data_IF_172213305644
#
_entry.id   IF_172213305644
#
_cell.length_a   1.000
_cell.length_b   1.000
_cell.length_c   1.000
_cell.angle_alpha   90.00
_cell.angle_beta   90.00
_cell.angle_gamma   90.00
#
_symmetry.space_group_name_H-M   'P 1'
#
loop_
_entity.id
_entity.type
_entity.pdbx_description
1 polymer ?
#
# COMPACT_ATOMS: atom_id res chain seq x y z
N UNK A 1 15.68 17.72 10.40
CA UNK A 1 15.07 17.79 8.80
C UNK A 1 14.23 19.21 8.79
N UNK A 2 14.36 19.91 8.10
CA UNK A 2 13.35 20.71 7.53
C UNK A 2 12.66 20.20 6.28
N UNK A 3 11.17 20.41 6.43
CA UNK A 3 10.58 20.45 5.14
C UNK A 3 11.24 20.63 3.86
N UNK A 4 11.85 21.36 3.52
CA UNK A 4 12.10 21.84 2.82
C UNK A 4 13.92 20.95 2.29
N UNK A 5 14.48 20.70 2.74
CA UNK A 5 15.84 19.64 3.08
C UNK A 5 15.35 18.53 2.85
N UNK A 6 14.29 17.95 3.11
CA UNK A 6 13.60 16.55 2.97
C UNK A 6 12.58 16.70 1.70
N UNK A 7 12.31 17.66 1.11
CA UNK A 7 12.01 17.66 -0.18
C UNK A 7 13.06 17.88 -1.14
N UNK A 8 14.28 18.39 -1.14
CA UNK A 8 15.61 18.26 -1.59
C UNK A 8 15.67 16.94 -1.85
N UNK A 9 15.89 16.12 -0.48
CA UNK A 9 16.43 14.62 -0.33
C UNK A 9 15.69 13.89 -1.19
N UNK A 10 14.11 13.98 -1.21
CA UNK A 10 13.37 13.15 -2.26
C UNK A 10 13.85 13.25 -3.58
N UNK A 11 13.92 14.91 -4.32
CA UNK A 11 14.00 15.05 -5.41
C UNK A 11 15.40 14.81 -5.93
N UNK A 12 16.57 14.98 -5.26
CA UNK A 12 17.97 14.61 -5.73
C UNK A 12 18.35 12.96 -5.67
N UNK A 13 17.77 12.41 -4.62
CA UNK A 13 17.56 10.86 -4.65
C UNK A 13 16.53 10.23 -5.79
N UNK A 14 15.61 10.81 -5.50
CA UNK A 14 14.70 10.27 -7.19
C UNK A 14 15.54 10.66 -8.60
N UNK A 15 16.12 11.72 -8.75
CA UNK A 15 16.44 12.34 -10.09
C UNK A 15 17.95 11.18 -9.82
N UNK A 16 18.51 10.95 -9.08
CA UNK A 16 19.97 10.28 -9.32
C UNK A 16 19.41 8.64 -9.69
N UNK A 17 18.01 8.36 -9.35
CA UNK A 17 17.92 7.24 -9.25
C UNK A 17 17.63 6.30 -10.93
N UNK A 18 16.38 8.02 -11.44
CA UNK A 18 15.88 8.09 -12.61
C UNK A 18 17.18 8.18 -13.72
N UNK A 19 17.95 9.03 -13.69
CA UNK A 19 18.94 9.11 -14.74
C UNK A 19 20.16 7.80 -15.02
N UNK A 20 20.00 6.91 -13.68
CA UNK A 20 20.64 5.60 -13.65
C UNK A 20 19.61 4.62 -14.51
N UNK A 21 18.49 4.74 -14.04
CA UNK A 21 17.53 3.71 -14.73
C UNK A 21 17.68 4.40 -16.35
N UNK A 22 17.22 5.58 -16.92
CA UNK A 22 17.26 5.99 -18.21
C UNK A 22 18.58 5.62 -19.02
N UNK A 23 19.51 5.81 -18.20
CA UNK A 23 21.08 5.15 -18.57
C UNK A 23 21.15 3.87 -19.46
N UNK A 24 20.39 2.94 -18.42
CA UNK A 24 20.62 1.55 -18.83
C UNK A 24 19.24 0.95 -19.62
N UNK A 25 18.14 1.73 -20.30
CA UNK A 25 17.38 1.64 -20.93
C UNK A 25 16.42 0.81 -20.25
N UNK A 26 15.91 0.89 -18.88
CA UNK A 26 15.05 -0.06 -18.06
C UNK A 26 13.56 0.43 -17.86
N UNK A 27 12.48 -0.21 -18.45
CA UNK A 27 11.28 0.45 -17.97
C UNK A 27 10.60 0.97 -16.46
N UNK A 28 9.85 1.72 -16.20
CA UNK A 28 9.89 2.05 -14.96
C UNK A 28 8.78 0.87 -14.21
N UNK A 29 8.10 0.07 -14.70
CA UNK A 29 7.78 -1.55 -14.36
C UNK A 29 8.90 -2.04 -13.63
N UNK A 30 9.70 -2.59 -14.48
CA UNK A 30 10.63 -3.43 -14.16
C UNK A 30 11.93 -2.90 -13.05
N UNK A 31 11.79 -1.47 -13.04
CA UNK A 31 12.59 -0.62 -12.16
C UNK A 31 12.44 -0.68 -10.54
N UNK A 32 10.92 0.19 -10.42
CA UNK A 32 10.20 0.40 -9.52
C UNK A 32 10.29 -0.47 -8.21
N UNK A 33 9.95 -2.04 -8.13
CA UNK A 33 9.99 -2.61 -7.60
C UNK A 33 11.45 -2.92 -6.61
N UNK A 34 12.26 -3.45 -7.56
CA UNK A 34 13.95 -3.05 -7.10
C UNK A 34 14.36 -2.14 -6.08
N UNK A 35 13.86 -0.84 -7.10
CA UNK A 35 14.24 0.75 -6.08
C UNK A 35 13.93 0.67 -4.42
N UNK A 36 12.50 0.44 -4.79
CA UNK A 36 11.43 0.42 -3.06
C UNK A 36 12.37 -0.75 -2.04
N UNK A 37 12.61 -2.11 -2.99
CA UNK A 37 13.20 -3.26 -2.02
C UNK A 37 14.07 -2.47 -1.15
N UNK A 38 15.28 -1.99 -2.16
CA UNK A 38 16.57 -0.78 -1.42
C UNK A 38 16.40 0.12 -0.90
N UNK A 39 15.20 1.28 -1.38
CA UNK A 39 14.85 1.98 0.05
C UNK A 39 14.36 0.97 1.18
N UNK A 40 13.60 0.05 1.64
CA UNK A 40 13.50 -0.50 2.36
C UNK A 40 15.00 -1.40 3.46
N UNK A 41 15.41 -1.80 2.22
CA UNK A 41 16.41 -2.32 3.06
C UNK A 41 17.47 -1.51 3.88
N UNK A 42 17.82 0.42 3.61
CA UNK A 42 18.47 0.61 3.95
C UNK A 42 17.42 1.64 5.21
N UNK A 43 16.12 1.46 4.99
CA UNK A 43 15.25 1.91 6.21
C UNK A 43 15.93 0.73 7.36
N UNK A 44 15.43 -0.69 7.18
CA UNK A 44 15.83 -0.79 8.07
C UNK A 44 17.12 -1.54 8.90
N UNK A 45 17.97 -0.82 7.45
CA UNK A 45 19.70 -1.37 8.79
C UNK A 45 19.98 0.29 9.73
N UNK A 46 19.02 1.69 8.85
CA UNK A 46 18.88 2.71 9.77
C UNK A 46 18.31 2.60 11.23
N UNK A 47 16.68 1.78 11.13
CA UNK A 47 16.37 1.46 12.11
C UNK A 47 16.70 0.90 12.85
N UNK A 48 17.47 -0.37 12.49
CA UNK A 48 17.86 -1.82 13.04
C UNK A 48 19.18 -0.55 14.25
N UNK A 49 20.06 0.13 13.57
CA UNK A 49 21.04 0.68 14.17
C UNK A 49 20.70 1.92 14.99
N UNK A 50 19.60 2.79 15.14
CA UNK A 50 19.01 3.10 16.10
C UNK A 50 18.56 2.48 17.71
N UNK A 51 18.57 1.33 17.33
CA UNK A 51 18.24 0.83 18.61
C UNK A 51 19.11 -0.36 18.89
N UNK A 52 20.42 -0.40 18.44
CA UNK A 52 21.63 -0.98 18.15
C UNK A 52 22.24 -1.24 20.18
N UNK A 53 22.12 0.34 20.73
CA UNK A 53 22.53 0.21 22.01
C UNK A 53 21.78 -0.36 22.91
N UNK A 54 20.15 -0.27 22.56
CA UNK A 54 19.35 -0.47 23.72
C UNK A 54 19.17 -2.18 23.75
N UNK A 55 18.82 -2.69 22.34
CA UNK A 55 19.38 -4.13 21.87
C UNK A 55 20.48 -4.66 22.67
N UNK A 56 21.87 -4.19 22.83
CA UNK A 56 22.76 -4.37 23.45
C UNK A 56 23.04 -4.61 24.73
N UNK A 57 22.35 -3.62 25.20
CA UNK A 57 22.30 -3.51 26.87
C UNK A 57 21.03 -4.21 27.68
N UNK A 58 20.24 -4.76 26.82
CA UNK A 58 19.25 -5.62 27.26
C UNK A 58 19.56 -7.02 27.23
N UNK A 59 19.84 -7.50 25.94
CA UNK A 59 20.65 -8.79 26.46
C UNK A 59 21.81 -8.81 26.91
N UNK A 60 23.14 -8.12 27.36
CA UNK A 60 23.54 -7.89 28.04
C UNK A 60 23.64 -8.44 30.16
N UNK A 61 22.43 -7.39 29.93
CA UNK A 61 21.77 -7.70 31.22
C UNK A 61 21.08 -8.94 31.36
N UNK A 62 20.27 -9.50 30.80
CA UNK A 62 19.72 -10.86 30.02
C UNK A 62 20.33 -12.34 30.78
N UNK A 63 21.98 -11.97 29.76
CA UNK A 63 22.81 -12.67 29.86
C UNK A 63 23.11 -13.43 30.80
N UNK A 64 23.18 -15.21 30.44
CA UNK A 64 23.38 -16.17 32.17
C UNK A 64 22.07 -15.97 33.12
N UNK A 65 21.15 -15.58 32.80
CA UNK A 65 20.13 -15.25 33.94
C UNK A 65 18.64 -16.42 33.33
N UNK A 66 18.05 -16.11 34.11
CA UNK A 66 16.62 -17.20 34.08
C UNK A 66 15.88 -16.18 32.92
N UNK A 67 16.00 -15.38 32.71
CA UNK A 67 15.28 -14.64 31.78
C UNK A 67 16.20 -14.37 30.36
N UNK A 68 17.48 -15.37 30.08
CA UNK A 68 18.36 -15.13 28.93
C UNK A 68 17.34 -15.64 27.57
N UNK A 69 17.35 -14.22 26.91
CA UNK A 69 16.42 -13.99 25.11
C UNK A 69 17.70 -14.30 24.04
N UNK A 70 17.42 -14.90 22.88
CA UNK A 70 18.37 -14.48 21.89
C UNK A 70 18.78 -13.20 21.73
N UNK A 71 19.82 -12.98 20.73
CA UNK A 71 19.62 -11.54 20.10
C UNK A 71 18.22 -11.23 19.49
N UNK A 72 17.95 -12.13 18.70
CA UNK A 72 17.11 -12.03 18.26
C UNK A 72 15.83 -11.96 18.78
N UNK A 73 14.98 -12.42 19.98
CA UNK A 73 14.09 -12.37 20.11
C UNK A 73 13.80 -10.78 21.21
N UNK A 74 15.24 -9.93 21.46
CA UNK A 74 15.66 -8.80 22.02
C UNK A 74 15.34 -7.84 21.25
N UNK A 75 15.67 -8.12 19.37
CA UNK A 75 15.26 -6.94 18.66
C UNK A 75 14.36 -7.13 18.01
N UNK A 76 13.35 -7.98 17.92
CA UNK A 76 12.05 -8.03 17.73
C UNK A 76 11.72 -7.55 18.93
N UNK A 77 11.84 -7.25 20.78
CA UNK A 77 10.64 -6.96 21.56
C UNK A 77 11.13 -5.11 21.76
N UNK A 78 12.60 -5.39 20.74
CA UNK A 78 12.98 -3.72 21.01
C UNK A 78 12.71 -2.51 19.33
N UNK A 79 12.50 -3.23 18.53
CA UNK A 79 12.45 -2.37 17.73
C UNK A 79 11.76 -3.15 16.51
N UNK A 80 11.12 -4.33 16.72
CA UNK A 80 9.83 -4.82 16.16
C UNK A 80 10.15 -5.67 15.28
N UNK A 81 11.50 -5.97 14.86
CA UNK A 81 12.29 -7.14 13.92
C UNK A 81 13.65 -7.64 14.68
N UNK A 82 14.95 -8.01 13.56
CA UNK A 82 15.83 -8.32 13.66
C UNK A 82 16.40 -8.40 12.15
N UNK A 83 17.24 -7.91 12.20
CA UNK A 83 18.03 -7.32 11.13
C UNK A 83 19.88 -8.54 11.07
N UNK A 84 19.66 -9.84 10.36
CA UNK A 84 21.19 -9.99 10.37
C UNK A 84 22.12 -9.71 10.08
N UNK A 85 23.49 -9.82 10.20
CA UNK A 85 24.34 -9.50 9.99
C UNK A 85 24.35 -8.92 8.50
N UNK A 86 24.29 -10.25 7.62
CA UNK A 86 24.61 -10.53 6.03
C UNK A 86 23.70 -9.23 5.49
N UNK A 87 22.52 -9.10 6.53
CA UNK A 87 21.08 -7.71 6.07
C UNK A 87 21.93 -6.09 5.84
N UNK A 88 23.00 -6.23 6.83
CA UNK A 88 23.14 -4.56 6.86
C UNK A 88 23.65 -3.80 5.75
N UNK A 89 23.22 -2.86 5.37
CA UNK A 89 22.81 -2.00 4.56
C UNK A 89 24.67 -2.01 3.56
N UNK A 90 25.45 -1.70 5.07
CA UNK A 90 27.05 -1.55 4.35
C UNK A 90 27.45 -3.01 3.98
N UNK A 91 27.18 -4.02 4.77
CA UNK A 91 27.68 -4.82 4.01
C UNK A 91 27.40 -5.18 2.35
N UNK A 92 26.01 -4.93 2.04
CA UNK A 92 25.94 -5.18 0.69
C UNK A 92 26.57 -3.67 -0.10
N UNK A 93 26.96 -2.44 0.54
CA UNK A 93 27.34 -1.00 0.13
C UNK A 93 29.19 -1.36 -0.70
N UNK A 94 29.72 -1.96 1.13
CA UNK A 94 31.09 -1.71 0.64
C UNK A 94 31.77 -3.20 0.39
N UNK A 95 30.26 -4.26 -0.08
CA UNK A 95 31.57 -5.28 -0.78
C UNK A 95 32.24 -5.21 -1.97
N UNK A 96 33.23 -5.80 -2.55
CA UNK A 96 34.01 -5.93 -3.64
C UNK A 96 33.47 -5.47 -4.55
N UNK A 97 34.03 -4.63 -5.81
CA UNK A 97 33.12 -4.22 -7.00
C UNK A 97 33.13 -5.64 -7.34
N UNK A 98 33.94 -6.48 -7.92
CA UNK A 98 33.65 -7.72 -8.62
C UNK A 98 32.33 -8.80 -8.09
N UNK A 99 31.87 -8.28 -6.73
CA UNK A 99 31.33 -9.41 -5.76
C UNK A 99 29.42 -8.71 -6.77
N UNK A 100 28.79 -10.16 -7.35
CA UNK A 100 27.61 -10.06 -7.16
C UNK A 100 26.84 -9.07 -6.37
N UNK A 101 26.40 -7.85 -6.24
CA UNK A 101 25.78 -7.70 -5.46
C UNK A 101 23.79 -7.72 -5.51
N UNK A 102 23.32 -8.26 -6.59
CA UNK A 102 22.19 -8.61 -6.84
C UNK A 102 22.14 -9.94 -6.11
N UNK A 103 23.28 -10.98 -6.14
CA UNK A 103 23.11 -12.09 -5.18
C UNK A 103 23.46 -11.62 -3.60
N UNK A 104 24.01 -10.42 -3.12
CA UNK A 104 24.04 -10.33 -1.86
C UNK A 104 22.62 -9.49 -1.63
N UNK A 105 21.88 -8.63 -2.36
CA UNK A 105 20.99 -8.05 -2.36
C UNK A 105 19.58 -9.14 -1.72
N UNK A 106 19.44 -10.05 -2.31
CA UNK A 106 18.68 -11.25 -2.32
C UNK A 106 19.07 -12.07 -0.95
N UNK A 107 20.73 -12.97 -0.97
CA UNK A 107 20.59 -12.80 0.19
C UNK A 107 20.08 -12.32 1.76
N UNK A 108 20.28 -10.81 1.38
CA UNK A 108 20.15 -9.76 3.07
C UNK A 108 18.45 -9.86 3.30
N UNK A 109 17.65 -9.86 1.74
CA UNK A 109 16.13 -10.11 1.70
C UNK A 109 15.82 -11.57 2.74
N UNK A 110 16.42 -12.76 1.99
CA UNK A 110 16.00 -14.04 2.40
C UNK A 110 16.85 -14.05 3.99
N UNK A 111 17.51 -13.57 4.42
CA UNK A 111 17.76 -13.64 5.80
C UNK A 111 16.73 -13.15 6.01
N UNK A 112 16.67 -11.52 6.44
CA UNK A 112 15.05 -11.01 6.86
C UNK A 112 14.02 -11.66 6.76
N UNK A 113 13.40 -12.07 5.91
CA UNK A 113 12.16 -13.12 5.88
C UNK A 113 12.33 -14.17 6.59
N UNK A 114 13.17 -15.02 6.94
CA UNK A 114 13.51 -16.43 7.57
C UNK A 114 13.67 -15.91 8.92
N UNK A 115 14.16 -14.65 9.50
CA UNK A 115 14.21 -14.21 10.87
C UNK A 115 12.88 -13.45 11.30
N UNK A 116 12.21 -13.08 10.48
CA UNK A 116 10.90 -12.40 10.37
C UNK A 116 9.74 -12.98 9.94
N UNK A 117 9.00 -13.65 10.70
CA UNK A 117 7.88 -14.02 10.58
C UNK A 117 6.90 -13.29 9.48
N UNK A 118 6.96 -11.74 9.83
CA UNK A 118 5.97 -10.96 9.73
C UNK A 118 6.08 -10.56 8.43
N UNK A 119 7.25 -10.49 7.89
CA UNK A 119 7.89 -10.63 6.53
C UNK A 119 8.14 -11.61 5.78
N UNK A 120 7.56 -12.48 5.84
CA UNK A 120 7.66 -13.98 4.95
C UNK A 120 6.80 -13.60 3.98
N UNK A 121 7.77 -13.89 2.69
CA UNK A 121 7.29 -13.42 0.97
C UNK A 121 6.94 -12.15 0.91
N UNK A 122 7.28 -11.09 1.71
CA UNK A 122 7.19 -9.44 1.42
C UNK A 122 8.02 -9.34 0.72
N UNK A 123 9.42 -9.64 0.60
CA UNK A 123 10.26 -8.56 0.11
C UNK A 123 10.75 -9.08 -1.27
N UNK A 124 10.79 -8.12 -2.69
CA UNK A 124 10.98 -8.19 -3.59
C UNK A 124 11.89 -9.25 -3.73
N UNK A 125 12.78 -10.21 -3.13
CA UNK A 125 14.10 -10.41 -3.13
C UNK A 125 14.46 -11.53 -4.71
N UNK A 126 13.53 -11.50 -5.90
CA UNK A 126 14.02 -11.88 -6.96
C UNK A 126 14.00 -11.11 -8.31
N UNK A 127 13.95 -10.22 -8.01
CA UNK A 127 13.96 -8.95 -9.60
C UNK A 127 15.28 -8.24 -9.23
N UNK A 128 16.31 -8.37 -8.66
CA UNK A 128 17.47 -7.62 -8.86
C UNK A 128 18.51 -8.11 -9.86
N UNK A 129 18.42 -9.33 -10.25
CA UNK A 129 19.09 -9.71 -11.38
C UNK A 129 18.71 -8.71 -12.81
N UNK A 130 17.62 -8.11 -12.78
CA UNK A 130 17.36 -7.35 -13.98
C UNK A 130 18.23 -5.47 -13.57
N UNK A 131 18.60 -5.82 -12.80
CA UNK A 131 19.44 -4.06 -12.19
C UNK A 131 20.93 -4.40 -12.42
N UNK A 132 21.49 -5.76 -13.30
CA UNK A 132 22.62 -6.23 -13.92
C UNK A 132 23.12 -5.95 -15.26
N UNK A 133 22.32 -5.20 -15.90
CA UNK A 133 22.53 -5.80 -17.55
C UNK A 133 23.59 -5.45 -18.09
N UNK A 134 23.84 -6.57 -19.15
CA UNK A 134 25.19 -6.75 -19.71
C UNK A 134 26.27 -5.66 -20.01
N UNK A 135 25.32 -4.32 -20.55
CA UNK A 135 25.48 -3.07 -21.40
C UNK A 135 26.35 -2.31 -19.55
N UNK A 136 25.41 -2.47 -18.47
CA UNK A 136 25.58 -1.94 -17.68
C UNK A 136 25.57 -2.39 -16.02
N UNK A 137 27.35 -3.68 -15.82
CA UNK A 137 27.20 -4.23 -15.04
C UNK A 137 27.10 -4.12 -13.88
N UNK A 138 27.60 -2.75 -13.65
CA UNK A 138 27.80 -1.75 -12.18
C UNK A 138 26.78 -1.11 -11.73
N UNK A 139 25.17 -1.12 -12.63
CA UNK A 139 24.14 -0.24 -12.40
C UNK A 139 23.48 -0.56 -10.85
N UNK A 140 23.43 -1.49 -10.33
CA UNK A 140 23.11 -2.13 -9.15
C UNK A 140 23.87 -1.03 -7.50
N UNK A 141 25.71 -1.33 -8.36
CA UNK A 141 26.19 -1.23 -7.19
C UNK A 141 26.30 0.80 -7.30
N UNK A 142 25.31 1.41 -8.72
CA UNK A 142 25.50 2.69 -8.61
C UNK A 142 24.53 2.98 -7.71
N UNK A 143 23.18 2.45 -7.86
CA UNK A 143 21.79 2.57 -7.45
C UNK A 143 21.98 2.39 -5.65
N UNK A 144 22.87 1.47 -5.42
CA UNK A 144 22.95 1.10 -3.78
C UNK A 144 23.56 1.92 -2.78
N UNK A 145 24.53 2.67 -4.11
CA UNK A 145 25.50 3.96 -3.10
C UNK A 145 24.34 5.32 -3.23
N UNK A 146 23.42 5.49 -4.23
CA UNK A 146 22.78 6.58 -4.47
C UNK A 146 22.01 6.36 -2.84
N UNK A 147 21.32 5.47 -2.33
CA UNK A 147 20.52 5.27 -1.07
C UNK A 147 21.48 4.81 0.03
N UNK A 148 22.83 5.16 0.03
CA UNK A 148 23.68 5.42 1.07
C UNK A 148 23.68 6.61 1.65
N UNK A 149 23.12 7.85 0.66
CA UNK A 149 23.27 8.87 1.20
C UNK A 149 22.15 9.60 1.67
N UNK A 150 21.06 8.66 2.27
CA UNK A 150 19.80 8.76 2.96
C UNK A 150 20.56 8.85 4.63
N UNK A 151 20.35 10.02 5.07
CA UNK A 151 20.87 10.31 6.37
C UNK A 151 20.82 9.51 7.81
N UNK A 152 21.61 8.79 8.54
CA UNK A 152 21.24 7.78 9.66
C UNK A 152 20.72 8.20 10.78
N UNK A 153 20.81 9.53 10.75
CA UNK A 153 19.32 10.27 11.89
C UNK A 153 18.28 10.45 11.39
N UNK A 154 17.79 10.19 10.30
CA UNK A 154 16.58 10.37 9.71
C UNK A 154 15.51 9.66 10.29
N UNK A 155 14.23 10.43 10.97
CA UNK A 155 13.57 9.90 11.81
C UNK A 155 12.71 8.28 10.84
N UNK A 156 11.97 7.88 11.33
CA UNK A 156 11.44 6.98 10.72
C UNK A 156 9.52 7.59 9.80
N UNK A 157 9.60 8.50 10.44
CA UNK A 157 8.14 9.44 9.57
C UNK A 157 9.01 9.82 8.19
N UNK A 158 9.88 10.49 8.54
CA UNK A 158 10.24 10.75 7.12
C UNK A 158 11.60 10.33 6.25
N UNK A 159 11.04 8.61 7.22
CA UNK A 159 11.55 7.94 5.97
C UNK A 159 10.31 6.94 5.38
N UNK A 160 9.50 6.53 6.13
CA UNK A 160 8.31 6.75 4.95
C UNK A 160 7.74 7.42 4.65
N UNK A 161 8.35 9.04 4.28
CA UNK A 161 7.93 9.89 2.79
C UNK A 161 8.68 9.66 1.93
N UNK A 162 10.15 9.18 2.13
CA UNK A 162 10.90 9.16 0.91
C UNK A 162 10.38 7.94 0.39
N UNK A 163 10.15 6.56 1.06
CA UNK A 163 9.03 5.54 0.68
C UNK A 163 8.16 6.15 -0.55
N UNK A 164 6.79 6.68 0.25
CA UNK A 164 5.96 7.14 -0.55
C UNK A 164 5.90 8.09 -1.73
N UNK A 165 7.23 8.92 -1.62
CA UNK A 165 7.62 9.65 -2.75
C UNK A 165 7.98 9.06 -3.75
N UNK A 166 8.72 7.38 -3.45
CA UNK A 166 9.04 7.26 -4.86
C UNK A 166 8.09 6.38 -5.35
N UNK A 167 7.21 5.76 -4.24
CA UNK A 167 5.99 4.77 -4.61
C UNK A 167 4.84 5.50 -5.46
N UNK A 168 4.66 6.88 -5.28
CA UNK A 168 3.77 7.89 -6.09
C UNK A 168 4.48 7.62 -7.74
N UNK A 169 5.73 8.84 -7.72
CA UNK A 169 6.64 8.73 -8.96
C UNK A 169 6.68 7.51 -9.82
N UNK A 170 6.96 6.15 -9.13
CA UNK A 170 6.91 5.11 -10.06
C UNK A 170 5.35 4.79 -10.38
N UNK A 171 4.41 4.92 -9.71
CA UNK A 171 2.68 4.71 -10.07
C UNK A 171 2.39 5.81 -11.25
N UNK A 172 2.56 6.55 -11.33
CA UNK A 172 2.49 8.01 -12.26
C UNK A 172 3.30 7.67 -13.52
N UNK A 173 4.68 6.79 -13.74
CA UNK A 173 5.15 6.48 -14.50
C UNK A 173 4.47 5.36 -15.41
N UNK A 174 4.20 4.34 -14.57
CA UNK A 174 3.28 3.33 -14.79
C UNK A 174 2.04 3.66 -15.52
N UNK A 175 1.43 4.69 -14.70
CA UNK A 175 -0.29 5.18 -15.21
C UNK A 175 -0.04 5.94 -17.03
N UNK A 176 0.82 6.29 -17.17
CA UNK A 176 1.19 6.35 -19.11
C UNK A 176 0.59 5.43 -19.48
N UNK A 177 1.22 3.99 -18.94
CA UNK A 177 1.40 3.10 -19.79
C UNK A 177 0.06 2.04 -19.36
N UNK A 178 -0.79 2.57 -19.05
CA UNK A 178 -2.29 1.71 -18.29
C UNK A 178 -2.31 0.75 -17.01
N UNK A 179 -2.73 1.29 -16.30
CA UNK A 179 -3.49 0.09 -15.01
C UNK A 179 -3.28 0.76 -13.48
N UNK A 180 -2.37 1.00 -12.75
CA UNK A 180 -2.41 1.51 -11.13
C UNK A 180 -2.58 2.82 -10.97
N UNK A 181 -4.09 2.84 -10.71
CA UNK A 181 -3.96 4.15 -10.39
C UNK A 181 -3.89 4.61 -8.79
N UNK A 182 -2.68 5.66 -8.74
CA UNK A 182 -2.33 6.40 -7.74
C UNK A 182 -2.99 7.28 -6.98
N UNK A 183 -3.64 7.16 -5.92
CA UNK A 183 -4.11 8.51 -5.13
C UNK A 183 -3.51 9.25 -4.88
N UNK A 184 -3.79 10.73 -5.42
CA UNK A 184 -3.15 11.60 -4.61
C UNK A 184 -3.26 11.63 -3.31
N UNK A 185 -1.60 12.14 -2.25
CA UNK A 185 -1.77 12.42 -1.24
C UNK A 185 -2.58 13.62 -0.27
N UNK A 186 -3.00 14.36 -1.17
CA UNK A 186 -3.83 15.45 -1.19
C UNK A 186 -5.18 15.29 -0.90
N UNK A 187 -5.74 14.45 -2.19
CA UNK A 187 -7.18 13.76 -1.67
C UNK A 187 -7.18 12.78 -0.82
N UNK A 188 -6.45 11.75 -0.49
CA UNK A 188 -6.27 10.92 0.60
C UNK A 188 -6.04 11.48 1.97
N UNK A 189 -5.46 12.70 1.93
CA UNK A 189 -5.48 14.01 3.20
C UNK A 189 -7.08 14.04 3.30
N UNK A 190 -7.74 15.09 2.08
CA UNK A 190 -8.83 15.41 2.57
C UNK A 190 -10.00 14.61 3.13
N UNK A 191 -9.61 13.25 2.37
CA UNK A 191 -11.17 12.14 2.84
C UNK A 191 -10.75 11.61 4.28
N UNK A 192 -9.28 11.62 4.61
CA UNK A 192 -9.05 11.11 6.33
C UNK A 192 -9.46 12.47 7.04
N UNK A 193 -9.97 13.71 6.87
CA UNK A 193 -9.57 14.88 7.27
C UNK A 193 -11.74 15.03 7.70
N UNK A 194 -11.92 14.64 6.85
CA UNK A 194 -13.17 14.11 6.36
C UNK A 194 -14.45 13.25 7.58
N UNK A 195 -13.41 11.93 7.16
CA UNK A 195 -13.84 10.79 8.23
C UNK A 195 -13.46 11.27 9.66
N UNK A 196 -12.39 12.10 10.01
CA UNK A 196 -11.64 12.12 10.93
C UNK A 196 -11.51 10.85 12.04
N UNK A 197 -10.73 9.85 11.57
CA UNK A 197 -10.84 8.77 12.71
C UNK A 197 -10.30 9.02 13.52
N UNK A 198 -10.55 8.07 15.04
CA UNK A 198 -10.65 8.40 15.92
C UNK A 198 -9.26 6.99 16.76
N UNK A 199 -8.77 7.50 17.61
CA UNK A 199 -8.19 6.23 18.70
C UNK A 199 -9.09 5.23 19.11
N UNK A 200 -7.78 4.40 19.15
CA UNK A 200 -8.95 3.00 20.24
C UNK A 200 -8.85 1.84 19.16
N UNK A 201 -9.80 0.93 19.35
CA UNK A 201 -9.56 -0.32 19.36
C UNK A 201 -10.60 -0.23 17.89
N UNK A 202 -10.21 0.24 16.94
CA UNK A 202 -10.77 0.50 15.54
C UNK A 202 -10.39 -0.37 14.60
N UNK A 203 -11.27 -0.82 13.28
CA UNK A 203 -11.03 -1.68 12.40
C UNK A 203 -11.80 -0.42 10.93
N UNK A 204 -10.44 -0.88 10.01
CA UNK A 204 -10.29 0.09 9.14
C UNK A 204 -10.09 -0.58 7.74
N UNK A 205 -11.04 -0.86 6.93
CA UNK A 205 -11.11 -1.30 5.75
C UNK A 205 -10.87 -0.39 4.41
N UNK A 206 -9.75 -1.15 3.50
CA UNK A 206 -9.46 -0.95 2.41
C UNK A 206 -9.89 -1.90 1.21
N UNK A 207 -10.93 -2.22 0.62
CA UNK A 207 -11.29 -3.20 -0.38
C UNK A 207 -10.67 -3.18 -1.57
N UNK A 208 -9.60 -1.88 -1.75
CA UNK A 208 -8.74 -2.11 -3.39
C UNK A 208 -7.53 -1.08 -2.81
N UNK A 209 -6.96 -1.57 -2.11
CA UNK A 209 -5.75 -1.05 -0.84
C UNK A 209 -4.35 -0.71 -2.23
N UNK A 210 -4.49 -1.22 -2.83
CA UNK A 210 -2.91 -0.59 -3.62
C UNK A 210 -1.67 -1.02 -3.09
N UNK A 211 -1.32 0.11 -2.38
CA UNK A 211 0.22 0.02 -2.25
C UNK A 211 0.01 0.27 -0.45
N UNK A 212 -1.81 0.52 -0.07
CA UNK A 212 -2.00 0.63 1.28
C UNK A 212 -1.94 2.40 1.96
N UNK A 213 -1.21 3.00 0.78
CA UNK A 213 -1.09 4.54 1.31
C UNK A 213 -2.49 4.91 1.92
N UNK A 214 -3.28 4.97 1.79
CA UNK A 214 -5.12 5.57 2.46
C UNK A 214 -4.79 4.92 4.21
N UNK A 215 -4.49 4.14 4.57
CA UNK A 215 -3.85 3.45 5.44
C UNK A 215 -2.69 4.43 6.43
N UNK A 216 -1.57 4.38 5.99
CA UNK A 216 -0.76 5.63 6.45
C UNK A 216 -0.99 6.68 6.45
N UNK A 217 -1.90 7.41 5.95
CA UNK A 217 -2.02 8.55 5.74
C UNK A 217 -3.87 8.86 6.95
N UNK A 218 -3.97 7.68 7.73
CA UNK A 218 -5.18 7.50 8.15
C UNK A 218 -4.03 7.36 9.40
N UNK A 219 -3.17 6.29 9.66
CA UNK A 219 -2.35 6.32 10.29
C UNK A 219 -1.51 8.29 11.47
N UNK A 220 -0.99 9.03 10.60
CA UNK A 220 -0.54 9.34 10.29
C UNK A 220 -1.43 11.16 10.93
N UNK A 221 -3.05 11.08 10.25
CA UNK A 221 -3.26 11.85 11.08
C UNK A 221 -4.29 11.73 12.11
N UNK A 222 -4.19 10.08 13.01
CA UNK A 222 -4.41 10.11 14.60
C UNK A 222 -3.47 10.50 15.29
N UNK A 223 -2.13 9.96 14.67
CA UNK A 223 -0.66 10.41 15.64
C UNK A 223 -0.57 12.23 15.79
N UNK A 224 -1.26 12.62 14.57
CA UNK A 224 -1.15 14.26 14.77
C UNK A 224 -1.96 14.89 15.45
N UNK A 225 -3.00 14.36 15.70
CA UNK A 225 -4.78 14.59 16.46
C UNK A 225 -4.28 14.25 17.81
N UNK A 226 -3.13 14.11 18.45
CA UNK A 226 -2.88 13.54 19.80
C UNK A 226 -3.27 11.93 20.40
N UNK A 227 -3.15 11.47 19.11
CA UNK A 227 -3.56 9.96 19.73
C UNK A 227 -1.47 9.60 20.56
N UNK A 228 -1.62 8.65 21.44
CA UNK A 228 -0.53 8.31 22.15
C UNK A 228 -0.21 7.04 21.04
N UNK A 229 1.10 6.55 20.70
CA UNK A 229 1.36 5.30 20.06
C UNK A 229 1.10 3.95 20.79
N UNK A 230 0.42 4.05 22.48
CA UNK A 230 -0.22 3.24 23.18
C UNK A 230 -2.01 3.51 23.10
N UNK A 231 -2.19 4.04 22.60
CA UNK A 231 -3.76 4.66 22.23
C UNK A 231 -3.96 3.75 20.60
N UNK A 232 -2.96 3.81 19.65
CA UNK A 232 -3.10 3.33 18.42
C UNK A 232 -3.07 1.84 17.99
N UNK A 233 -4.02 1.87 18.58
CA UNK A 233 -4.81 -0.19 18.51
C UNK A 233 -5.77 -0.24 17.67
N UNK A 234 -5.45 1.02 16.37
CA UNK A 234 -6.37 0.60 15.01
C UNK A 234 -5.84 -0.15 14.15
N UNK A 235 -6.56 -1.58 13.43
CA UNK A 235 -5.94 -2.05 12.57
C UNK A 235 -6.66 -1.76 11.18
N UNK A 236 -5.84 -1.97 10.28
CA UNK A 236 -6.22 -2.41 8.60
C UNK A 236 -5.90 -3.27 7.79
N UNK A 237 -7.20 -3.47 7.23
CA UNK A 237 -7.32 -4.35 6.38
C UNK A 237 -8.07 -4.29 4.91
N UNK A 238 -6.86 -4.86 4.27
CA UNK A 238 -6.54 -4.32 2.93
C UNK A 238 -7.38 -5.65 2.01
N UNK A 239 -7.40 -5.55 1.00
CA UNK A 239 -7.39 -6.35 0.03
C UNK A 239 -7.25 -5.59 -1.38
N UNK A 240 -6.15 -6.53 -2.29
CA UNK A 240 -5.24 -6.05 -3.06
C UNK A 240 -5.42 -7.52 -4.28
N UNK A 241 -5.47 -7.44 -5.49
CA UNK A 241 -5.94 -8.30 -6.54
C UNK A 241 -4.22 -8.52 -6.88
N UNK A 242 -3.22 -7.77 -7.07
CA UNK A 242 -1.94 -8.30 -7.92
C UNK A 242 -0.71 -8.34 -6.70
N UNK A 243 -0.97 -9.52 -6.91
CA UNK A 243 0.39 -9.77 -5.92
C UNK A 243 1.70 -9.06 -5.38
N UNK A 244 2.33 -8.29 -6.44
CA UNK A 244 3.28 -7.56 -6.04
C UNK A 244 2.79 -6.00 -5.64
N UNK A 245 1.59 -5.82 -6.23
CA UNK A 245 0.91 -4.84 -5.05
C UNK A 245 0.83 -4.77 -3.78
N UNK A 246 0.65 -6.13 -3.49
CA UNK A 246 0.38 -6.53 -2.12
C UNK A 246 1.44 -6.68 -1.17
N UNK A 247 2.93 -7.27 -1.91
CA UNK A 247 4.02 -6.84 -1.23
C UNK A 247 4.24 -5.33 -1.25
N UNK A 248 3.68 -4.69 -2.09
CA UNK A 248 4.35 -2.95 -1.68
C UNK A 248 3.45 -2.67 -0.45
N UNK A 249 2.22 -3.11 -0.64
CA UNK A 249 1.77 -2.55 0.33
C UNK A 249 1.64 -3.06 1.89
N UNK A 250 2.37 -3.93 2.31
CA UNK A 250 2.77 -4.71 3.20
C UNK A 250 3.82 -4.32 3.62
N UNK A 251 5.11 -3.41 2.79
CA UNK A 251 6.23 -2.91 3.27
C UNK A 251 5.91 -1.61 3.55
N UNK A 252 4.70 -1.05 3.05
CA UNK A 252 4.47 0.12 3.35
C UNK A 252 4.09 0.23 4.46
N UNK A 253 3.38 -0.59 5.18
CA UNK A 253 2.51 -0.75 6.60
C UNK A 253 3.48 -1.10 7.54
N UNK A 254 4.90 -1.95 7.13
CA UNK A 254 5.73 -1.74 7.97
C UNK A 254 6.77 -0.96 8.09
N UNK A 255 6.81 -0.07 6.93
CA UNK A 255 7.35 1.40 6.84
C UNK A 255 7.40 2.57 7.82
N UNK A 256 5.95 2.39 7.82
CA UNK A 256 4.83 3.58 8.75
C UNK A 256 4.82 2.68 9.87
N UNK A 257 5.18 1.78 10.44
CA UNK A 257 4.40 1.52 11.45
C UNK A 257 2.81 1.05 12.01
N UNK A 258 2.46 0.89 10.61
CA UNK A 258 0.96 0.75 10.97
C UNK A 258 0.76 -0.69 11.08
N UNK A 259 -0.01 -1.18 11.61
CA UNK A 259 -0.90 -2.93 11.90
C UNK A 259 -1.87 -2.77 11.12
N UNK A 260 -1.45 -3.94 9.88
CA UNK A 260 -2.74 -4.09 9.35
C UNK A 260 -2.44 -6.16 8.49
N UNK A 261 -3.12 -6.23 8.17
CA UNK A 261 -3.62 -7.09 7.19
C UNK A 261 -4.01 -7.18 5.73
N UNK A 262 -2.66 -7.88 4.62
CA UNK A 262 -3.40 -7.36 3.09
C UNK A 262 -3.27 -8.70 2.46
N UNK A 263 -4.57 -9.31 2.06
CA UNK A 263 -4.81 -10.22 1.76
C UNK A 263 -5.32 -10.24 0.45
N UNK A 264 -4.24 -10.76 -0.40
CA UNK A 264 -4.31 -11.21 -2.11
C UNK A 264 -5.63 -11.77 -2.42
N UNK A 265 -6.55 -10.85 -3.02
CA UNK A 265 -8.21 -11.38 -4.08
C UNK A 265 -8.23 -10.15 -4.14
N UNK A 266 -9.41 -10.68 -5.35
CA UNK A 266 -10.58 -9.97 -5.96
C UNK A 266 -11.82 -9.41 -4.87
N UNK A 267 -11.82 -8.64 -4.77
CA UNK A 267 -12.98 -8.31 -3.62
C UNK A 267 -14.25 -8.27 -4.34
N UNK A 268 -14.50 -8.44 -5.17
CA UNK A 268 -16.02 -9.26 -6.08
C UNK A 268 -15.97 -10.49 -5.73
N UNK A 269 -15.14 -11.45 -5.93
CA UNK A 269 -15.16 -12.67 -5.77
C UNK A 269 -15.32 -13.67 -4.59
N UNK A 270 -13.98 -12.64 -3.35
CA UNK A 270 -13.55 -13.27 -2.02
C UNK A 270 -13.72 -12.13 -0.82
N UNK A 271 -14.06 -12.60 -0.31
CA UNK A 271 -14.75 -11.61 1.21
C UNK A 271 -13.31 -12.01 2.56
N UNK A 272 -12.15 -12.31 2.26
CA UNK A 272 -11.34 -12.81 3.57
C UNK A 272 -11.45 -12.32 4.62
N UNK A 273 -12.32 -11.41 5.14
CA UNK A 273 -12.60 -10.55 6.27
C UNK A 273 -14.11 -10.24 6.58
N UNK A 274 -15.11 -11.11 6.11
CA UNK A 274 -16.60 -11.41 6.60
C UNK A 274 -16.85 -9.96 6.81
N UNK A 275 -16.30 -8.78 5.70
CA UNK A 275 -16.24 -7.38 5.71
C UNK A 275 -17.96 -7.13 6.51
N UNK A 276 -19.47 -7.98 6.37
CA UNK A 276 -20.80 -7.26 6.47
C UNK A 276 -20.38 -6.56 7.90
N UNK A 277 -21.15 -5.34 8.13
CA UNK A 277 -21.16 -4.91 9.53
C UNK A 277 -20.07 -5.02 10.54
N UNK A 278 -18.51 -5.04 9.82
CA UNK A 278 -17.70 -5.38 10.91
C UNK A 278 -16.82 -4.33 10.97
N UNK A 279 -16.78 -3.19 10.07
CA UNK A 279 -15.90 -2.20 9.91
C UNK A 279 -16.44 -0.43 10.67
N UNK A 280 -15.23 -0.11 11.59
CA UNK A 280 -15.48 1.35 11.90
C UNK A 280 -15.37 2.85 10.54
N UNK A 281 -14.70 2.27 9.75
CA UNK A 281 -13.96 3.30 9.19
C UNK A 281 -13.99 2.40 7.48
N UNK A 282 -14.09 2.72 6.41
CA UNK A 282 -13.79 2.26 5.22
C UNK A 282 -13.50 3.32 4.11
N UNK A 283 -12.61 3.23 3.39
CA UNK A 283 -12.08 4.15 2.37
C UNK A 283 -10.86 3.83 1.78
N UNK A 284 -11.53 3.85 0.44
CA UNK A 284 -10.52 3.59 -0.85
C UNK A 284 -10.76 4.29 -2.10
N UNK A 285 -9.90 4.71 -3.08
CA UNK A 285 -9.94 4.52 -4.36
C UNK A 285 -9.91 3.46 -5.15
N UNK A 286 -11.10 2.87 -5.43
CA UNK A 286 -11.70 1.47 -6.11
C UNK A 286 -11.37 1.89 -7.80
N UNK A 287 -11.12 1.20 -8.37
CA UNK A 287 -10.99 0.90 -9.65
C UNK A 287 -12.96 1.46 -10.15
N UNK A 288 -12.59 1.96 -11.22
CA UNK A 288 -13.97 2.73 -11.97
C UNK A 288 -14.53 1.96 -13.39
N UNK A 289 -15.86 1.84 -13.18
CA UNK A 289 -16.05 1.61 -14.69
C UNK A 289 -15.76 -0.17 -15.24
N UNK A 290 -15.69 -0.63 -14.21
CA UNK A 290 -14.85 -2.09 -14.25
C UNK A 290 -16.31 -3.00 -15.04
N UNK A 291 -16.23 -3.71 -15.98
CA UNK A 291 -17.86 -3.84 -16.76
C UNK A 291 -17.63 -5.46 -16.98
N UNK A 292 -16.63 -6.28 -16.53
CA UNK A 292 -16.74 -7.63 -16.43
C UNK A 292 -16.65 -8.41 -15.56
N UNK A 293 -17.61 -7.64 -14.08
CA UNK A 293 -18.30 -8.58 -13.20
C UNK A 293 -19.04 -9.80 -13.67
N UNK A 294 -19.08 -11.03 -12.98
CA UNK A 294 -20.23 -11.90 -13.15
C UNK A 294 -20.78 -11.91 -12.25
N UNK A 295 -22.16 -11.32 -13.00
CA UNK A 295 -23.52 -11.64 -11.88
C UNK A 295 -23.72 -12.38 -11.09
N UNK A 296 -24.00 -14.03 -11.61
CA UNK A 296 -24.07 -15.03 -11.30
C UNK A 296 -23.10 -14.98 -9.62
N UNK A 297 -21.95 -14.77 -9.55
CA UNK A 297 -20.76 -14.59 -8.64
C UNK A 297 -21.33 -13.73 -7.87
N UNK A 298 -21.66 -12.26 -8.06
CA UNK A 298 -22.30 -11.33 -6.95
C UNK A 298 -24.00 -11.11 -6.20
N UNK A 299 -24.90 -11.53 -6.81
CA UNK A 299 -26.34 -11.51 -6.69
C UNK A 299 -26.53 -12.06 -5.72
N UNK A 300 -25.91 -13.01 -4.59
CA UNK A 300 -26.41 -13.54 -3.49
C UNK A 300 -25.60 -13.03 -2.49
N UNK A 301 -25.08 -12.30 -2.78
CA UNK A 301 -23.48 -11.79 -1.93
C UNK A 301 -24.15 -10.09 -1.11
N UNK A 302 -24.11 -10.70 0.04
CA UNK A 302 -25.06 -9.64 1.36
C UNK A 302 -24.11 -7.89 0.78
N UNK A 303 -22.56 -8.42 0.55
CA UNK A 303 -21.78 -7.21 0.23
C UNK A 303 -22.70 -6.10 -1.13
N UNK A 304 -23.29 -6.89 -1.81
CA UNK A 304 -23.54 -5.99 -3.00
C UNK A 304 -25.15 -6.18 -3.22
N UNK A 305 -26.03 -6.80 -2.86
CA UNK A 305 -27.49 -7.24 -2.89
C UNK A 305 -28.00 -6.14 -2.16
N UNK A 306 -27.46 -5.74 -1.07
CA UNK A 306 -27.91 -5.15 0.07
C UNK A 306 -29.17 -3.53 -0.63
N UNK A 307 -28.83 -3.01 -1.38
CA UNK A 307 -29.11 -1.87 -2.34
C UNK A 307 -29.53 -2.45 -3.43
N UNK A 308 -29.33 -3.25 -4.20
CA UNK A 308 -30.03 -4.43 -5.40
C UNK A 308 -28.33 -3.63 -6.01
N UNK A 309 -28.53 -5.04 -7.32
CA UNK A 309 -27.39 -5.38 -7.99
C UNK A 309 -27.65 -4.54 -9.81
N UNK A 310 -26.64 -3.50 -10.19
CA UNK A 310 -26.79 -3.03 -11.01
C UNK A 310 -26.83 -4.30 -12.30
N UNK A 311 -28.21 -3.73 -13.25
CA UNK A 311 -28.88 -4.68 -14.37
C UNK A 311 -28.54 -4.00 -15.83
N UNK A 312 -28.56 -5.10 -16.81
CA UNK A 312 -27.90 -4.50 -18.15
C UNK A 312 -29.93 -4.59 -18.50
N UNK A 313 -29.63 -3.72 -19.10
CA UNK A 313 -32.15 -3.68 -19.89
C UNK A 313 -31.51 -4.77 -20.47
N UNK A 314 -32.23 -5.64 -20.80
CA UNK A 314 -32.70 -7.05 -21.43
C UNK A 314 -32.29 -6.56 -22.52
N UNK A 315 -31.76 -6.56 -23.43
CA UNK A 315 -31.49 -6.82 -25.11
C UNK A 315 -31.85 -7.86 -25.37
N UNK A 316 -32.95 -7.91 -26.27
CA UNK A 316 -33.84 -8.98 -26.55
C UNK A 316 -32.71 -9.92 -27.22
N UNK A 317 -32.41 -11.18 -26.59
CA UNK A 317 -31.77 -12.05 -27.15
C UNK A 317 -31.35 -12.29 -28.60
N UNK A 318 -30.69 -11.97 -29.49
CA UNK A 318 -30.26 -12.77 -30.28
C UNK A 318 -29.11 -13.38 -30.70
N UNK A 319 -29.35 -14.73 -30.35
CA UNK A 319 -28.41 -16.07 -30.35
C UNK A 319 -27.52 -15.89 -28.86
N UNK A 320 -27.82 -17.01 -27.86
CA UNK A 320 -27.09 -17.44 -26.82
C UNK A 320 -25.98 -17.46 -27.61
N UNK A 321 -24.72 -17.21 -27.57
CA UNK A 321 -23.40 -17.73 -27.16
C UNK A 321 -22.75 -17.46 -25.52
N UNK A 322 -22.12 -19.14 -25.02
CA UNK A 322 -21.47 -18.97 -23.94
C UNK A 322 -21.38 -17.95 -22.80
N UNK A 323 -21.54 -16.51 -23.34
CA UNK A 323 -21.39 -15.28 -22.31
C UNK A 323 -21.71 -15.56 -21.05
N UNK A 324 -21.41 -15.19 -20.33
CA UNK A 324 -21.76 -15.35 -19.03
C UNK A 324 -22.25 -13.89 -18.40
N UNK A 325 -23.34 -13.39 -17.92
CA UNK A 325 -23.74 -12.20 -17.93
C UNK A 325 -22.85 -11.30 -16.69
N UNK A 326 -22.93 -10.45 -17.13
CA UNK A 326 -21.85 -9.29 -16.47
C UNK A 326 -22.87 -8.15 -15.99
N UNK A 327 -22.19 -7.53 -14.62
CA UNK A 327 -22.69 -6.50 -14.34
C UNK A 327 -22.13 -5.75 -15.19
N UNK A 328 -22.89 -4.22 -16.09
CA UNK A 328 -23.00 -3.40 -16.93
C UNK A 328 -22.05 -2.47 -16.32
N UNK A 329 -21.78 -2.24 -14.79
CA UNK A 329 -21.02 -1.17 -14.54
C UNK A 329 -20.67 -1.20 -12.72
N UNK A 330 -19.64 -1.96 -12.34
CA UNK A 330 -19.66 -2.46 -11.04
C UNK A 330 -19.08 -0.89 -9.79
N UNK A 331 -19.12 0.40 -10.12
CA UNK A 331 -19.29 1.35 -9.53
C UNK A 331 -20.06 1.34 -8.30
N UNK A 332 -21.55 1.03 -8.68
CA UNK A 332 -22.45 1.15 -7.46
C UNK A 332 -22.43 -0.65 -7.01
N UNK A 333 -21.66 -1.94 -7.52
CA UNK A 333 -20.68 -2.83 -6.22
C UNK A 333 -20.03 -1.82 -5.14
N UNK A 334 -19.12 -1.19 -5.51
CA UNK A 334 -18.15 -0.68 -4.74
C UNK A 334 -19.02 0.32 -3.81
N UNK A 335 -19.92 1.26 -3.51
CA UNK A 335 -20.88 1.65 -3.10
C UNK A 335 -21.54 0.96 -2.15
N UNK A 336 -22.04 -0.37 -2.72
CA UNK A 336 -22.60 -0.74 -1.90
C UNK A 336 -21.90 -2.03 -0.59
N UNK A 337 -20.27 -2.15 -1.12
CA UNK A 337 -19.51 -2.89 -0.23
C UNK A 337 -19.37 -2.20 0.85
N UNK A 338 -18.85 -0.93 0.67
CA UNK A 338 -18.71 0.22 1.62
C UNK A 338 -19.97 0.55 2.54
N UNK A 339 -21.35 0.83 1.94
CA UNK A 339 -21.88 0.71 3.05
C UNK A 339 -22.13 -0.58 4.14
N UNK A 340 -22.02 -1.65 3.07
CA UNK A 340 -22.43 -2.90 3.97
C UNK A 340 -21.58 -3.56 4.62
N UNK A 341 -20.26 -3.12 4.84
CA UNK A 341 -19.14 -3.15 5.61
C UNK A 341 -18.96 -2.62 6.91
N UNK A 342 -19.61 -1.61 6.89
CA UNK A 342 -20.07 -0.61 8.26
C UNK A 342 -20.75 -1.08 9.20
N UNK A 343 -20.23 -1.00 10.17
CA UNK A 343 -21.12 -0.78 11.88
C UNK A 343 -21.71 0.06 11.27
N UNK A 344 -22.94 0.39 12.72
CA UNK A 344 -23.94 0.69 12.69
C UNK A 344 -23.27 2.58 12.92
N UNK A 345 -22.59 2.81 13.44
CA UNK A 345 -22.08 3.87 13.79
C UNK A 345 -20.39 4.29 12.73
N UNK A 346 -20.42 3.60 11.92
CA UNK A 346 -19.46 3.23 10.90
C UNK A 346 -19.17 4.84 9.71
N UNK A 347 -18.19 4.70 9.29
CA UNK A 347 -17.95 6.63 8.64
C UNK A 347 -16.91 5.49 6.54
N UNK A 348 -17.53 5.83 5.89
CA UNK A 348 -16.92 5.73 4.98
C UNK A 348 -16.73 6.84 4.07
N UNK A 349 -15.74 7.05 3.47
CA UNK A 349 -15.24 8.02 2.50
C UNK A 349 -14.53 6.80 1.23
N UNK A 350 -14.85 7.48 -0.11
CA UNK A 350 -14.59 6.51 -1.59
C UNK A 350 -14.63 7.82 -2.57
N UNK A 351 -13.06 7.53 -2.96
CA UNK A 351 -13.35 8.43 -4.70
C UNK A 351 -14.25 7.15 -5.66
N UNK A 352 -14.91 7.91 -6.54
CA UNK A 352 -15.83 7.50 -7.61
C UNK A 352 -15.77 8.37 -8.88
N UNK A 353 -16.01 7.55 -10.29
CA UNK A 353 -16.28 8.54 -11.11
C UNK A 353 -17.15 9.50 -11.18
N UNK A 354 -17.25 10.62 -11.78
CA UNK A 354 -18.64 11.51 -12.00
C UNK A 354 -19.98 10.75 -12.68
N UNK A 355 -19.99 9.70 -13.59
CA UNK A 355 -20.29 9.00 -14.07
C UNK A 355 -21.72 8.28 -12.95
N UNK A 356 -20.62 7.63 -11.63
CA UNK A 356 -21.70 7.31 -10.84
C UNK A 356 -23.18 8.38 -9.93
N UNK A 357 -22.77 9.48 -10.22
CA UNK A 357 -23.58 10.44 -9.29
C UNK A 357 -24.31 10.73 -10.75
N UNK A 358 -24.68 10.79 -12.24
CA UNK A 358 -25.85 11.14 -12.91
C UNK A 358 -26.33 9.43 -13.48
N UNK A 359 -25.93 8.53 -13.05
CA UNK A 359 -25.99 7.20 -13.28
C UNK A 359 -27.42 7.05 -13.67
N UNK A 360 -27.75 6.46 -14.94
CA UNK A 360 -29.67 6.10 -15.03
C UNK A 360 -29.92 4.90 -14.75
N UNK A 361 -31.37 4.22 -15.16
CA UNK A 361 -31.69 2.49 -15.08
C UNK A 361 -31.66 2.11 -13.38
N UNK A 362 -31.31 1.14 -13.89
CA UNK A 362 -30.69 0.13 -12.46
C UNK A 362 -30.31 1.10 -11.42
N UNK A 363 -28.84 1.72 -11.95
CA UNK A 363 -27.94 2.39 -10.95
C UNK A 363 -29.19 3.69 -9.99
N UNK A 364 -29.97 3.97 -10.99
CA UNK A 364 -30.78 5.36 -10.57
C UNK A 364 -31.51 4.54 -9.28
N UNK A 365 -32.08 3.62 -9.43
CA UNK A 365 -33.12 3.03 -8.56
C UNK A 365 -32.17 2.63 -7.28
N UNK A 366 -30.72 2.11 -7.19
CA UNK A 366 -29.84 1.65 -6.46
C UNK A 366 -29.60 3.50 -5.43
N UNK A 367 -29.11 4.26 -6.19
CA UNK A 367 -29.05 5.52 -5.72
C UNK A 367 -29.96 5.60 -5.32
N UNK A 368 -31.19 6.34 -5.53
CA UNK A 368 -32.60 6.56 -4.93
C UNK A 368 -32.58 6.02 -3.38
N UNK A 369 -32.65 4.58 -3.89
CA UNK A 369 -32.47 3.83 -1.83
C UNK A 369 -31.38 4.36 -1.18
N UNK A 370 -30.23 4.40 -1.38
CA UNK A 370 -29.13 4.63 -0.81
C UNK A 370 -29.73 6.19 0.04
N UNK A 371 -30.22 7.13 -0.92
CA UNK A 371 -30.56 8.72 -0.40
C UNK A 371 -31.62 8.21 0.40
N UNK A 372 -32.75 7.66 0.31
CA UNK A 372 -33.77 7.50 0.75
C UNK A 372 -33.81 6.86 2.53
N UNK A 373 -32.73 6.02 2.74
CA UNK A 373 -31.82 5.35 3.34
C UNK A 373 -31.10 6.14 4.29
N UNK A 374 -30.54 7.54 3.90
CA UNK A 374 -29.58 8.57 4.35
C UNK A 374 -28.47 7.74 4.66
N UNK A 375 -27.95 6.72 3.70
CA UNK A 375 -26.67 6.24 3.62
C UNK A 375 -25.46 7.54 3.26
N UNK A 376 -26.14 8.16 2.24
CA UNK A 376 -25.30 8.85 1.79
C UNK A 376 -25.26 10.26 2.38
N UNK A 377 -23.87 10.61 3.42
CA UNK A 377 -24.20 12.01 4.24
C UNK A 377 -23.89 13.58 3.31
N UNK A 378 -22.92 13.11 2.40
CA UNK A 378 -21.92 14.25 1.79
C UNK A 378 -21.48 13.78 0.15
N UNK A 379 -21.51 14.52 -1.05
CA UNK A 379 -21.21 14.46 -2.39
C UNK A 379 -19.99 15.31 -2.35
N UNK A 380 -18.42 15.70 -3.01
CA UNK A 380 -17.99 16.76 -2.98
C UNK A 380 -17.52 16.38 -4.48
N UNK A 381 -17.18 17.04 -5.18
CA UNK A 381 -16.81 17.44 -6.33
C UNK A 381 -15.16 17.90 -6.42
N UNK A 382 -14.67 16.30 -6.81
CA UNK A 382 -12.94 17.32 -6.91
C UNK A 382 -12.82 18.17 -8.17
N UNK A 383 -11.69 19.13 -7.85
CA UNK A 383 -11.16 19.64 -9.33
C UNK A 383 -10.98 18.90 -10.41
N UNK A 384 -10.87 19.24 -11.56
CA UNK A 384 -10.38 18.90 -12.66
C UNK A 384 -8.75 18.85 -12.77
N UNK A 385 -7.89 17.68 -13.26
CA UNK A 385 -7.01 17.62 -13.42
C UNK A 385 -5.88 17.62 -12.00
N UNK A 386 -6.58 16.63 -10.97
CA UNK A 386 -6.19 16.29 -9.39
C UNK A 386 -5.43 15.08 -9.57
N UNK A 387 -6.50 13.91 -10.29
CA UNK A 387 -5.22 12.79 -10.61
C UNK A 387 -5.24 13.15 -12.14
N UNK A 388 -3.51 13.04 -12.11
CA UNK A 388 -2.41 13.27 -13.07
C UNK A 388 -2.84 12.38 -14.21
N UNK A 389 -3.41 11.25 -13.94
CA UNK A 389 -3.50 9.70 -14.38
C UNK A 389 -4.70 9.39 -15.46
N UNK A 390 -5.90 10.56 -14.87
CA UNK A 390 -7.33 10.46 -15.91
C UNK A 390 -7.90 11.34 -16.59
N UNK A 391 -6.42 11.69 -17.88
CA UNK A 391 -6.97 12.76 -18.69
C UNK A 391 -8.27 12.30 -19.93
N UNK A 392 -8.58 11.36 -19.31
CA UNK A 392 -9.75 10.47 -20.28
C UNK A 392 -10.96 9.97 -19.06
N UNK A 393 -11.48 11.15 -18.16
CA UNK A 393 -12.58 10.92 -17.95
C UNK A 393 -13.71 12.01 -18.02
#
# INVERSE_FOLDING_TARGET
>A
MTDKELKKLKDDLWHSADILRAGAHLAANKYGQPILGLIFLRYADILYKQYKEEIEEKYNKRKGTRMEKSMKEISIEVCGFYLPPEAYYDAINDAPDDANKATLVKKAMTAIEENNDKMDGVLPKEVYGQLVPEEEPDLLSKIVRVFKDIPENISIDLFGEIYEYFLGNFALQEGKDGGTFYTPATVVRYMVEVLQPTSGDKMFLDPACGSGGMFVQAARYMHNHNASDADMKFRCYGVEKEPDTVKLAKMNLLLNNVRGEIAEANSFYADPYDAVGRFDYVMANPPFNVDEVVYERVKDDARFNTYGIPKNKSKTAKKASDKKETVPNANYLWISYFASALKDNGKAALVMANSASDAGNSEYDIRKKMIEEGIISQMVTLPSNMFLSLIHI
#
